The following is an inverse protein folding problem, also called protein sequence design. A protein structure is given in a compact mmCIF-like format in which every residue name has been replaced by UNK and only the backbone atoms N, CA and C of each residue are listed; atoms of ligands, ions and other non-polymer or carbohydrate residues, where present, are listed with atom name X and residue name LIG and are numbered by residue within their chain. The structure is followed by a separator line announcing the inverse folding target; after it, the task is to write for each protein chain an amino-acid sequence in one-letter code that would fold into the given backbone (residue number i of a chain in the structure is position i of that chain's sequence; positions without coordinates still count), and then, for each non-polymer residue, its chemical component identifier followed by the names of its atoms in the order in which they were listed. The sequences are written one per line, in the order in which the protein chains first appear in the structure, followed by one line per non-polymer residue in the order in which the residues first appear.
data_IF_970864226226
#
_entry.id   IF_970864226226
#
_cell.length_a   1.000
_cell.length_b   1.000
_cell.length_c   1.000
_cell.angle_alpha   90.00
_cell.angle_beta   90.00
_cell.angle_gamma   90.00
#
_symmetry.space_group_name_H-M   'P 1'
#
loop_
_entity.id
_entity.type
_entity.pdbx_description
1 polymer ?
#
# COMPACT_ATOMS: atom_id res chain seq x y z
N UNK A 1 38.78 -11.51 24.19
CA UNK A 1 37.61 -11.42 24.20
C UNK A 1 37.20 -10.49 22.94
N UNK A 2 37.55 -9.87 22.42
CA UNK A 2 37.15 -8.89 21.49
C UNK A 2 36.99 -9.85 20.06
N UNK A 3 37.57 -10.71 19.61
CA UNK A 3 37.23 -11.51 18.36
C UNK A 3 35.62 -12.45 18.21
N UNK A 4 34.79 -12.77 19.63
CA UNK A 4 33.81 -13.24 19.91
C UNK A 4 32.76 -12.17 19.39
N UNK A 5 32.62 -11.03 19.81
CA UNK A 5 31.84 -9.87 19.84
C UNK A 5 31.75 -9.28 18.45
N UNK A 6 32.72 -9.39 17.70
CA UNK A 6 33.18 -8.92 16.32
C UNK A 6 32.45 -10.10 15.11
N UNK A 7 32.29 -11.18 16.02
CA UNK A 7 32.01 -12.23 14.82
C UNK A 7 30.18 -12.02 14.99
N UNK A 8 29.87 -11.96 16.73
CA UNK A 8 28.06 -12.03 16.66
C UNK A 8 27.95 -10.87 15.91
N UNK A 9 28.57 -9.25 15.73
CA UNK A 9 28.09 -8.28 15.16
C UNK A 9 28.28 -8.47 13.66
N UNK A 10 29.13 -9.00 12.86
CA UNK A 10 28.86 -9.17 11.68
C UNK A 10 27.95 -10.29 11.43
N UNK A 11 27.58 -10.88 12.20
CA UNK A 11 26.65 -12.33 11.67
C UNK A 11 25.03 -11.78 12.09
N UNK A 12 24.78 -10.72 12.61
CA UNK A 12 23.78 -10.17 12.78
C UNK A 12 23.47 -8.79 11.27
N UNK A 13 24.80 -7.97 11.50
CA UNK A 13 24.68 -7.53 9.80
C UNK A 13 24.19 -8.22 8.70
N UNK A 14 24.91 -9.69 8.47
CA UNK A 14 24.66 -10.57 7.59
C UNK A 14 23.29 -11.09 7.36
N UNK A 15 22.86 -11.52 8.22
CA UNK A 15 21.72 -11.65 8.70
C UNK A 15 20.31 -10.46 7.97
N UNK A 16 20.29 -9.58 8.70
CA UNK A 16 19.64 -8.22 7.99
C UNK A 16 19.38 -8.36 6.43
N UNK A 17 21.16 -7.95 5.74
CA UNK A 17 21.31 -7.70 4.59
C UNK A 17 20.56 -8.80 3.76
N UNK A 18 20.70 -10.56 4.08
CA UNK A 18 20.00 -11.50 3.54
C UNK A 18 18.88 -11.44 3.88
N UNK A 19 18.00 -11.21 4.64
CA UNK A 19 16.09 -10.95 4.74
C UNK A 19 15.83 -9.92 3.75
N UNK A 20 16.68 -8.32 3.42
CA UNK A 20 16.39 -7.71 2.60
C UNK A 20 16.86 -8.16 0.81
N UNK A 21 17.44 -8.98 1.03
CA UNK A 21 17.79 -9.61 -0.66
C UNK A 21 16.73 -10.46 -1.24
N UNK A 22 16.48 -11.44 -0.16
CA UNK A 22 15.49 -12.59 0.00
C UNK A 22 14.13 -11.64 -0.71
N UNK A 23 13.54 -10.60 -0.44
CA UNK A 23 12.47 -10.12 -0.98
C UNK A 23 11.71 -10.39 0.38
N UNK A 24 12.02 -11.20 1.91
CA UNK A 24 10.92 -11.42 3.03
C UNK A 24 10.76 -10.51 3.53
N UNK A 25 10.77 -9.13 3.42
CA UNK A 25 9.56 -7.90 3.63
C UNK A 25 9.53 -7.10 2.64
N UNK A 26 7.77 -7.72 2.39
CA UNK A 26 7.04 -7.05 1.55
C UNK A 26 6.95 -5.90 2.13
N UNK A 27 7.29 -4.68 1.03
CA UNK A 27 6.96 -3.48 1.68
C UNK A 27 5.33 -2.91 1.52
N UNK A 28 5.20 -2.05 2.31
CA UNK A 28 3.72 -1.54 2.12
C UNK A 28 3.14 -0.38 2.36
N UNK A 29 3.54 -0.01 1.16
CA UNK A 29 3.07 1.72 0.78
C UNK A 29 1.85 2.10 0.70
N UNK A 30 1.32 2.91 1.74
CA UNK A 30 -0.28 3.74 1.56
C UNK A 30 0.08 4.84 2.19
N UNK A 31 -0.44 5.30 1.11
CA UNK A 31 -0.25 7.25 1.46
C UNK A 31 -1.12 7.66 1.51
N UNK A 32 -2.34 8.68 2.28
CA UNK A 32 -3.52 8.92 2.15
C UNK A 32 -3.40 10.80 2.25
N UNK A 33 -4.38 11.42 1.90
CA UNK A 33 -4.13 12.76 2.06
C UNK A 33 -5.89 12.85 1.97
N UNK A 34 -5.99 13.84 2.96
CA UNK A 34 -7.61 14.63 3.60
C UNK A 34 -7.55 15.92 3.16
N UNK A 35 -8.34 16.29 2.65
CA UNK A 35 -8.46 17.67 2.24
C UNK A 35 -10.09 18.33 2.85
N UNK A 36 -10.65 18.53 4.40
CA UNK A 36 -11.28 18.98 5.24
C UNK A 36 -11.96 20.36 4.30
N UNK A 37 -13.29 20.48 3.91
CA UNK A 37 -14.19 21.40 3.73
C UNK A 37 -14.70 21.86 5.01
N UNK A 38 -15.26 23.03 4.93
CA UNK A 38 -15.79 23.63 6.00
C UNK A 38 -17.52 23.39 5.92
N UNK A 39 -17.75 23.20 5.30
CA UNK A 39 -19.33 22.30 5.14
C UNK A 39 -19.64 21.27 5.68
N UNK A 40 -18.07 20.51 5.59
CA UNK A 40 -18.32 18.65 6.35
C UNK A 40 -17.93 17.51 5.57
N UNK A 41 -17.70 18.19 4.07
CA UNK A 41 -17.06 17.10 3.61
C UNK A 41 -15.77 17.15 3.16
N UNK A 42 -15.44 16.05 2.79
CA UNK A 42 -13.73 16.07 2.25
C UNK A 42 -13.53 15.47 1.00
N UNK A 43 -12.14 15.57 0.61
CA UNK A 43 -11.92 14.56 -0.68
C UNK A 43 -10.94 13.92 0.18
N UNK A 44 -10.74 12.80 -0.55
CA UNK A 44 -9.65 12.02 -0.10
C UNK A 44 -8.55 11.53 -1.39
N UNK A 45 -7.50 11.58 -1.39
CA UNK A 45 -6.49 10.75 -1.88
C UNK A 45 -5.70 9.96 -1.40
N UNK A 46 -6.13 8.64 -2.24
CA UNK A 46 -5.07 7.46 -1.71
C UNK A 46 -4.49 7.00 -2.70
N UNK A 47 -3.12 6.87 -2.12
CA UNK A 47 -2.02 6.15 -3.00
C UNK A 47 -1.31 5.15 -2.09
N UNK A 48 -1.36 3.87 -2.98
CA UNK A 48 -0.83 2.62 -2.42
C UNK A 48 -0.51 1.47 -3.35
N UNK A 49 0.08 0.76 -2.83
CA UNK A 49 0.83 -0.35 -3.09
C UNK A 49 -0.85 -1.54 -3.52
N UNK A 50 -0.92 -2.59 -4.52
CA UNK A 50 -1.16 -3.60 -4.17
C UNK A 50 -1.30 -4.60 -3.32
N UNK A 51 -0.21 -4.89 -2.74
CA UNK A 51 0.18 -5.55 -1.36
C UNK A 51 -0.66 -4.90 -0.17
N UNK A 52 -0.66 -3.61 -0.48
CA UNK A 52 -1.30 -2.71 1.13
C UNK A 52 -2.63 -2.47 1.12
N UNK A 53 -3.29 -2.52 0.24
CA UNK A 53 -4.74 -2.74 0.32
C UNK A 53 -5.20 -4.17 0.95
N UNK A 54 -4.35 -5.04 0.06
CA UNK A 54 -4.44 -6.68 0.72
C UNK A 54 -4.41 -6.61 2.09
N UNK A 55 -3.29 -5.62 3.06
CA UNK A 55 -2.82 -6.20 3.66
C UNK A 55 -3.68 -5.31 4.95
N UNK A 56 -3.53 -4.17 4.60
CA UNK A 56 -4.64 -2.97 5.48
C UNK A 56 -6.39 -2.58 5.22
N UNK A 57 -6.34 -2.95 3.96
CA UNK A 57 -7.79 -2.52 3.98
C UNK A 57 -8.65 -4.27 3.84
N UNK A 58 -8.20 -5.51 4.11
CA UNK A 58 -8.91 -6.41 3.31
C UNK A 58 -9.04 -7.01 2.27
N UNK A 59 -8.46 -6.31 0.93
CA UNK A 59 -8.83 -6.57 -0.22
C UNK A 59 -8.78 -7.73 -0.61
N UNK A 60 -9.69 -7.87 -1.61
CA UNK A 60 -9.67 -9.14 -2.66
C UNK A 60 -9.18 -9.29 -3.67
N UNK A 61 -7.94 -8.91 -3.76
CA UNK A 61 -7.21 -8.36 -4.85
C UNK A 61 -6.21 -9.26 -5.18
N UNK A 62 -5.99 -10.07 -6.39
CA UNK A 62 -5.08 -10.76 -6.42
C UNK A 62 -3.52 -9.81 -6.85
N UNK A 63 -2.38 -10.23 -5.59
CA UNK A 63 -1.23 -9.95 -5.55
C UNK A 63 -0.20 -10.00 -7.02
N UNK A 64 -0.81 -10.91 -7.49
CA UNK A 64 0.59 -10.94 -8.68
C UNK A 64 0.57 -9.95 -9.57
N UNK A 65 2.00 -9.25 -9.79
CA UNK A 65 2.59 -8.20 -10.47
C UNK A 65 1.78 -8.39 -12.14
N UNK A 66 1.67 -9.70 -12.22
CA UNK A 66 1.47 -9.58 -14.03
C UNK A 66 -0.53 -9.78 -13.83
N UNK A 67 -1.17 -9.71 -12.61
CA UNK A 67 -2.86 -9.77 -12.77
C UNK A 67 -3.31 -8.37 -13.29
N UNK A 68 -4.84 -8.81 -14.05
CA UNK A 68 -5.22 -7.47 -14.33
C UNK A 68 -5.77 -6.98 -13.11
N UNK A 69 -5.61 -5.45 -13.48
CA UNK A 69 -6.23 -4.21 -12.66
C UNK A 69 -7.78 -4.43 -12.60
N UNK A 70 -8.32 -4.86 -11.36
CA UNK A 70 -9.84 -4.89 -10.93
C UNK A 70 -10.21 -3.96 -10.47
N UNK A 71 -10.64 -2.49 -11.14
CA UNK A 71 -11.36 -1.55 -10.57
C UNK A 71 -12.67 -1.78 -9.67
N UNK A 72 -13.72 -2.22 -10.33
CA UNK A 72 -14.81 -2.40 -9.89
C UNK A 72 -14.59 -2.72 -8.46
N UNK A 73 -13.97 -3.79 -8.01
CA UNK A 73 -13.27 -5.00 -7.00
C UNK A 73 -13.06 -3.04 -5.82
N UNK A 74 -12.13 -2.47 -6.22
CA UNK A 74 -11.15 -1.15 -5.75
C UNK A 74 -12.37 0.16 -5.09
N UNK A 75 -13.40 0.05 -5.82
CA UNK A 75 -14.63 0.57 -5.91
C UNK A 75 -15.61 0.45 -4.97
N UNK A 76 -15.94 -1.09 -5.06
CA UNK A 76 -17.06 -1.45 -3.73
C UNK A 76 -16.00 -1.37 -2.59
N UNK A 77 -14.76 -1.58 -2.27
CA UNK A 77 -14.17 -1.62 -1.36
C UNK A 77 -14.01 -0.19 -0.69
N UNK A 78 -14.45 0.83 -1.30
CA UNK A 78 -14.50 2.60 -0.88
C UNK A 78 -16.19 2.96 -0.99
N UNK A 79 -16.61 2.68 -1.85
CA UNK A 79 -17.62 3.04 -1.96
C UNK A 79 -18.75 2.68 -0.78
N UNK A 80 -19.66 3.97 -0.46
CA UNK A 80 -20.97 3.65 0.48
C UNK A 80 -21.62 4.94 0.97
N UNK A 81 -22.40 4.49 1.78
CA UNK A 81 -23.19 5.57 2.25
C UNK A 81 -22.53 7.04 2.34
N UNK A 82 -22.39 8.00 1.63
CA UNK A 82 -21.93 9.07 1.96
C UNK A 82 -20.02 9.01 1.04
N UNK A 83 -20.59 7.67 0.85
CA UNK A 83 -18.52 8.12 -0.12
C UNK A 83 -18.73 7.66 -1.62
N UNK A 84 -17.95 8.77 -2.23
CA UNK A 84 -18.46 8.81 -3.72
C UNK A 84 -17.28 8.37 -4.13
N UNK A 85 -16.83 7.10 -5.22
CA UNK A 85 -14.99 7.23 -6.05
C UNK A 85 -15.28 7.86 -7.16
N UNK A 86 -14.64 8.52 -6.99
CA UNK A 86 -14.31 9.58 -8.15
C UNK A 86 -13.14 9.50 -9.11
N UNK A 87 -12.27 8.98 -9.06
CA UNK A 87 -11.33 8.27 -9.72
C UNK A 87 -10.64 6.97 -9.50
N UNK A 88 -10.73 6.06 -10.22
CA UNK A 88 -9.54 4.57 -9.51
C UNK A 88 -8.83 4.31 -10.92
N UNK A 89 -7.30 4.47 -10.26
CA UNK A 89 -6.51 4.60 -11.84
C UNK A 89 -5.17 3.58 -11.46
N UNK A 90 -4.61 2.91 -12.06
CA UNK A 90 -3.38 2.07 -11.76
C UNK A 90 -2.28 2.43 -12.44
N UNK A 91 -0.90 2.17 -11.59
CA UNK A 91 0.02 2.41 -11.80
C UNK A 91 1.10 1.76 -11.79
N UNK A 92 2.37 1.69 -12.83
CA UNK A 92 3.37 0.98 -12.14
C UNK A 92 4.55 1.76 -11.66
N UNK A 93 5.23 1.33 -10.81
CA UNK A 93 6.21 1.75 -10.29
C UNK A 93 7.49 0.98 -9.43
N UNK A 94 8.82 0.78 -10.23
CA UNK A 94 9.34 0.20 -10.02
C UNK A 94 9.14 -1.14 -10.15
N UNK A 95 8.41 -1.61 -11.08
CA UNK A 95 8.00 -2.94 -11.48
C UNK A 95 7.04 -3.71 -10.45
N UNK A 96 6.37 -2.37 -9.34
CA UNK A 96 5.46 -2.81 -8.82
C UNK A 96 3.79 -2.23 -9.00
N UNK A 97 3.19 -2.44 -8.52
CA UNK A 97 1.91 -2.10 -9.04
C UNK A 97 0.78 -1.38 -7.82
N UNK A 98 0.60 0.05 -8.09
CA UNK A 98 -0.04 1.16 -7.27
C UNK A 98 -1.15 1.50 -7.77
N UNK A 99 -1.95 1.62 -6.93
CA UNK A 99 -3.79 1.88 -6.80
C UNK A 99 -3.51 3.64 -6.79
N UNK A 100 -4.44 4.69 -7.23
CA UNK A 100 -4.76 5.74 -6.92
C UNK A 100 -6.38 5.66 -6.95
N UNK A 101 -6.58 6.39 -6.21
CA UNK A 101 -8.09 6.58 -5.73
C UNK A 101 -8.22 7.87 -5.24
N UNK A 102 -9.55 8.70 -5.76
CA UNK A 102 -9.86 9.66 -4.99
C UNK A 102 -11.48 9.77 -4.93
N UNK A 103 -11.35 10.01 -3.76
CA UNK A 103 -12.83 9.75 -2.90
C UNK A 103 -13.54 11.11 -2.20
N UNK A 104 -14.39 11.58 -2.82
CA UNK A 104 -15.07 12.69 -2.33
C UNK A 104 -16.45 11.92 -1.08
N UNK A 105 -16.34 12.88 0.28
CA UNK A 105 -16.80 12.26 1.35
C UNK A 105 -18.06 13.14 1.61
N UNK A 106 -19.20 12.76 1.90
CA UNK A 106 -20.25 13.95 1.76
C UNK A 106 -20.93 13.47 3.42
N UNK A 107 -21.10 14.53 4.09
CA UNK A 107 -22.06 13.99 5.61
C UNK A 107 -23.49 13.95 5.25
#
# INVERSE_FOLDING_TARGET
MGIGRLLCAALIVLASAACQKLGLMKQYEYDERVELSLDGSAVVDINASVPALVALRGATLNVDPRARFDRPALRRLYEGPGVTVRDVSAYRRHGRRFVHLRLEVRT
#
